data_IF_921589396858
#
_entry.id   IF_921589396858
#
_cell.length_a   1.000
_cell.length_b   1.000
_cell.length_c   1.000
_cell.angle_alpha   90.00
_cell.angle_beta   90.00
_cell.angle_gamma   90.00
#
_symmetry.space_group_name_H-M   'P 1'
#
loop_
_entity.id
_entity.type
_entity.pdbx_description
1 polymer ?
#
# COMPACT_ATOMS: atom_id res chain seq x y z
N UNK A 1 26.81 9.08 -0.70
CA UNK A 1 27.10 8.21 -1.80
C UNK A 1 25.91 8.77 -3.16
N UNK A 2 24.60 8.45 -2.90
CA UNK A 2 23.70 8.20 -4.12
C UNK A 2 23.31 10.20 -4.19
N UNK A 3 23.44 10.86 -3.19
CA UNK A 3 23.67 12.77 -3.20
C UNK A 3 25.12 13.36 -3.72
N UNK A 4 25.14 12.44 -4.67
CA UNK A 4 26.65 12.86 -4.74
C UNK A 4 26.89 13.78 -6.21
N UNK A 5 26.79 15.17 -6.21
CA UNK A 5 26.21 15.52 -7.38
C UNK A 5 24.96 16.46 -7.53
N UNK A 6 24.26 16.06 -6.32
CA UNK A 6 22.96 16.85 -6.32
C UNK A 6 22.90 18.27 -6.64
N UNK A 7 22.09 18.79 -7.31
CA UNK A 7 20.82 18.70 -7.78
C UNK A 7 21.42 17.36 -9.48
N UNK A 8 22.10 17.47 -9.66
CA UNK A 8 23.05 16.48 -10.97
C UNK A 8 23.00 15.18 -10.51
N UNK A 9 22.35 14.17 -9.82
CA UNK A 9 22.44 13.02 -8.68
C UNK A 9 22.55 11.85 -10.46
N UNK A 10 23.33 11.19 -10.17
CA UNK A 10 24.09 9.94 -11.00
C UNK A 10 23.13 8.70 -10.87
N UNK A 11 23.33 7.99 -11.42
CA UNK A 11 23.22 6.70 -11.91
C UNK A 11 23.96 5.44 -11.21
N UNK A 12 23.63 5.14 -10.12
CA UNK A 12 24.35 4.18 -9.35
C UNK A 12 24.25 2.47 -9.72
N UNK A 13 25.07 1.63 -9.99
CA UNK A 13 24.94 0.26 -9.98
C UNK A 13 24.72 -0.35 -8.37
N UNK A 14 24.29 -1.53 -8.07
CA UNK A 14 23.98 -2.21 -6.61
C UNK A 14 25.25 -2.58 -6.36
N UNK A 15 26.06 -2.75 -7.51
CA UNK A 15 27.72 -3.61 -6.68
C UNK A 15 28.22 -1.79 -6.25
N UNK A 16 28.11 -1.36 -6.79
CA UNK A 16 28.73 0.32 -6.48
C UNK A 16 28.35 0.42 -5.16
N UNK A 17 26.87 0.90 -4.82
CA UNK A 17 26.58 1.01 -3.94
C UNK A 17 26.56 0.31 -2.79
N UNK A 18 26.54 -1.20 -2.92
CA UNK A 18 26.94 -2.12 -1.79
C UNK A 18 28.38 -2.16 -1.65
N UNK A 19 29.54 -1.94 -2.76
CA UNK A 19 30.94 -1.48 -2.42
C UNK A 19 31.23 -0.20 -1.14
N UNK A 20 30.26 0.98 -1.55
CA UNK A 20 30.62 1.56 -1.13
C UNK A 20 30.11 1.86 0.43
N UNK A 21 29.23 0.94 0.91
CA UNK A 21 28.45 0.40 1.77
C UNK A 21 29.44 -0.09 3.12
N UNK A 22 30.11 -1.22 2.10
CA UNK A 22 30.49 -2.09 3.01
C UNK A 22 32.21 -1.29 3.14
N UNK A 23 32.63 -0.20 2.90
CA UNK A 23 33.58 0.62 3.56
C UNK A 23 33.38 1.09 4.77
N UNK A 24 32.22 1.30 5.19
CA UNK A 24 31.55 1.61 6.35
C UNK A 24 31.13 0.45 7.46
N UNK A 25 30.87 -0.47 6.44
CA UNK A 25 29.82 -1.61 7.37
C UNK A 25 30.10 -3.26 6.66
N UNK A 26 31.28 -3.38 7.04
CA UNK A 26 32.07 -4.76 6.10
C UNK A 26 30.94 -6.32 6.22
N UNK A 27 30.08 -6.35 6.89
CA UNK A 27 29.34 -6.78 6.73
C UNK A 27 28.03 -7.36 6.00
N UNK A 28 27.93 -5.77 5.42
CA UNK A 28 26.70 -5.70 4.37
C UNK A 28 26.31 -6.42 3.70
N UNK A 29 25.61 -7.57 3.80
CA UNK A 29 25.12 -8.23 2.21
C UNK A 29 25.07 -7.10 1.42
N UNK A 30 24.35 -7.58 0.11
CA UNK A 30 24.13 -7.12 -1.04
C UNK A 30 23.18 -6.03 -0.69
N UNK A 31 23.25 -4.61 -1.40
CA UNK A 31 22.22 -3.79 -0.84
C UNK A 31 20.84 -3.68 -2.10
N UNK A 32 20.10 -4.97 -1.65
CA UNK A 32 19.00 -5.52 -2.57
C UNK A 32 17.48 -4.50 -2.48
N UNK A 33 17.66 -3.41 -1.88
CA UNK A 33 16.35 -2.79 -1.50
C UNK A 33 17.24 -1.56 -1.05
N UNK A 34 18.00 -0.56 -1.68
CA UNK A 34 18.21 0.73 -1.79
C UNK A 34 16.92 1.78 -2.20
N UNK A 35 15.55 0.76 -2.77
CA UNK A 35 14.46 1.60 -2.70
C UNK A 35 13.46 1.19 -1.71
N UNK A 36 13.81 0.33 -0.35
CA UNK A 36 13.22 0.09 0.36
C UNK A 36 13.30 1.61 1.48
N UNK A 37 14.91 2.58 1.41
CA UNK A 37 14.95 3.35 2.00
C UNK A 37 13.68 4.73 1.62
N UNK A 38 13.23 4.50 0.70
CA UNK A 38 12.16 5.64 0.40
C UNK A 38 10.82 5.15 1.01
N UNK A 39 10.31 3.78 1.07
CA UNK A 39 9.38 3.78 2.23
C UNK A 39 9.52 3.43 3.26
N UNK A 40 10.82 3.25 4.04
CA UNK A 40 11.01 3.58 5.45
C UNK A 40 11.34 4.62 6.13
N UNK A 41 12.54 5.55 5.61
CA UNK A 41 13.13 6.51 5.94
C UNK A 41 12.85 7.75 4.89
N UNK A 42 12.11 7.50 3.86
CA UNK A 42 11.34 9.09 3.41
C UNK A 42 12.50 9.10 2.14
N UNK A 43 13.64 8.40 1.78
CA UNK A 43 14.43 8.66 0.92
C UNK A 43 13.72 8.63 -0.66
N UNK A 44 13.98 9.70 -1.33
CA UNK A 44 13.28 9.65 -2.65
C UNK A 44 14.09 8.51 -3.66
N UNK A 45 14.56 7.71 -3.25
CA UNK A 45 15.64 6.75 -4.28
C UNK A 45 15.04 5.87 -4.85
N UNK A 46 15.12 6.21 -6.54
CA UNK A 46 14.29 5.08 -7.85
C UNK A 46 15.49 4.33 -7.70
N UNK A 47 14.88 2.80 -7.94
CA UNK A 47 15.05 1.99 -8.59
C UNK A 47 14.68 1.11 -9.73
N UNK A 48 15.93 0.51 -10.71
CA UNK A 48 15.35 0.53 -11.47
C UNK A 48 13.98 -1.05 -12.18
N UNK A 49 13.50 -1.05 -13.06
CA UNK A 49 12.50 -2.04 -13.11
C UNK A 49 11.46 -1.72 -13.84
N UNK A 50 10.65 -3.02 -14.87
CA UNK A 50 10.27 -2.71 -15.32
C UNK A 50 8.81 -1.59 -15.31
N UNK A 51 8.48 -1.16 -14.55
CA UNK A 51 7.63 0.54 -14.65
C UNK A 51 8.26 1.12 -13.66
N UNK A 52 8.88 1.43 -13.36
CA UNK A 52 9.81 2.51 -13.39
C UNK A 52 10.05 3.76 -14.03
N UNK A 53 9.89 4.91 -14.07
CA UNK A 53 9.83 6.16 -14.78
C UNK A 53 10.90 6.78 -14.53
N UNK A 54 11.62 6.74 -13.74
CA UNK A 54 13.11 7.19 -13.59
C UNK A 54 14.37 6.08 -13.62
N UNK A 55 14.34 4.68 -13.48
CA UNK A 55 15.44 4.63 -13.90
C UNK A 55 14.52 2.84 -14.24
N UNK A 56 15.34 2.71 -15.77
CA UNK A 56 15.00 1.47 -16.37
C UNK A 56 15.33 0.43 -16.12
N UNK A 57 16.64 -0.11 -15.95
CA UNK A 57 17.56 -1.23 -16.06
C UNK A 57 17.45 -1.70 -14.30
N UNK A 58 17.23 -2.77 -13.91
CA UNK A 58 17.23 -3.74 -12.83
C UNK A 58 18.79 -3.65 -12.47
N UNK A 59 18.80 -3.14 -10.90
CA UNK A 59 19.82 -3.06 -10.21
C UNK A 59 20.78 -1.90 -10.21
N UNK A 60 19.79 -0.69 -11.16
CA UNK A 60 20.50 0.51 -10.73
C UNK A 60 19.89 1.57 -10.02
N UNK A 61 20.42 2.50 -9.47
CA UNK A 61 19.72 2.88 -8.46
C UNK A 61 19.77 5.07 -8.34
N UNK A 62 18.61 5.65 -8.12
CA UNK A 62 19.40 7.01 -8.13
C UNK A 62 17.84 7.80 -7.34
N UNK A 63 19.17 8.67 -6.67
CA UNK A 63 18.00 9.68 -5.45
C UNK A 63 17.77 10.45 -6.54
N UNK A 64 16.33 10.62 -6.52
CA UNK A 64 15.68 11.62 -6.93
C UNK A 64 16.02 13.14 -6.74
N UNK A 65 15.50 13.27 -5.39
CA UNK A 65 15.71 14.84 -5.05
C UNK A 65 15.78 14.61 -3.20
N UNK A 66 16.09 15.69 -2.41
CA UNK A 66 16.47 15.59 -1.34
C UNK A 66 15.61 16.84 -0.67
N UNK A 67 14.69 17.47 -1.61
CA UNK A 67 13.80 18.45 -1.29
C UNK A 67 12.47 17.89 -0.92
N UNK A 68 12.13 16.74 -1.06
CA UNK A 68 11.12 16.07 -1.00
C UNK A 68 11.14 14.73 -0.87
N UNK A 69 10.40 14.08 0.81
CA UNK A 69 10.51 12.87 0.74
C UNK A 69 9.83 11.83 -0.93
N UNK A 70 9.87 10.54 -0.74
CA UNK A 70 9.74 9.40 -1.72
C UNK A 70 7.85 9.64 -1.33
N UNK A 71 7.11 9.96 -2.88
CA UNK A 71 6.10 10.77 -2.93
C UNK A 71 4.73 9.74 -2.16
N UNK A 72 5.32 8.59 -1.60
CA UNK A 72 4.12 7.46 -0.60
C UNK A 72 4.97 6.79 0.50
N UNK A 73 5.87 8.20 0.76
CA UNK A 73 6.34 8.12 2.19
C UNK A 73 5.35 8.77 2.91
N UNK A 74 4.72 7.98 3.88
CA UNK A 74 4.44 8.61 5.41
C UNK A 74 4.73 8.57 6.60
N UNK A 75 5.83 9.61 6.71
CA UNK A 75 6.77 9.89 8.11
C UNK A 75 6.09 8.93 9.26
N UNK A 76 7.58 8.36 9.86
CA UNK A 76 6.77 7.83 11.20
C UNK A 76 5.90 8.73 11.59
N UNK A 77 4.31 7.86 11.81
CA UNK A 77 2.88 9.01 12.41
C UNK A 77 2.82 10.12 12.21
N UNK A 78 1.97 10.36 11.07
CA UNK A 78 1.23 11.25 10.89
C UNK A 78 0.94 11.61 12.25
N UNK A 79 0.98 12.79 12.85
CA UNK A 79 0.54 13.05 14.02
C UNK A 79 -1.08 13.87 13.87
N UNK A 80 -2.04 13.66 14.54
CA UNK A 80 -3.56 13.77 14.56
C UNK A 80 -3.93 14.68 14.53
N UNK A 81 -5.14 14.71 13.56
CA UNK A 81 -6.53 15.61 13.22
C UNK A 81 -7.15 14.60 12.85
N UNK A 82 -8.36 14.59 13.54
CA UNK A 82 -9.40 14.10 12.73
C UNK A 82 -10.13 14.71 12.18
N UNK A 83 -9.49 15.24 10.96
CA UNK A 83 -9.83 16.04 9.42
C UNK A 83 -9.87 14.89 8.61
N UNK A 84 -11.07 15.38 8.08
CA UNK A 84 -11.58 14.18 7.08
C UNK A 84 -10.92 14.85 5.62
N UNK A 85 -10.42 16.18 5.39
CA UNK A 85 -10.13 16.66 4.52
C UNK A 85 -8.25 16.33 4.63
N UNK A 86 -8.10 16.32 5.55
CA UNK A 86 -6.26 15.52 5.35
C UNK A 86 -6.47 14.47 5.11
N UNK A 87 -6.85 13.68 5.68
CA UNK A 87 -7.26 12.62 5.31
C UNK A 87 -7.03 11.97 3.38
N UNK A 88 -8.25 12.66 2.85
CA UNK A 88 -8.53 13.01 1.38
C UNK A 88 -6.93 13.54 0.89
N UNK A 89 -6.48 14.30 1.28
CA UNK A 89 -4.94 14.99 1.02
C UNK A 89 -4.72 14.23 0.76
N UNK A 90 -4.20 12.92 2.02
CA UNK A 90 -3.12 12.17 2.13
C UNK A 90 -2.83 11.15 0.45
N UNK A 91 -4.23 11.08 0.47
CA UNK A 91 -5.19 9.96 -0.93
C UNK A 91 -4.58 11.01 -2.16
N UNK A 92 -4.34 11.98 -2.68
CA UNK A 92 -4.10 13.11 -3.43
C UNK A 92 -5.81 13.16 -4.37
N UNK A 93 -6.52 13.03 -3.06
CA UNK A 93 -8.52 13.09 -3.16
C UNK A 93 -8.62 11.81 -4.29
N UNK A 94 -7.91 11.01 -3.98
CA UNK A 94 -8.20 9.69 -4.56
C UNK A 94 -9.18 8.99 -4.09
N UNK A 95 -9.56 8.04 -4.44
CA UNK A 95 -10.25 6.64 -3.72
C UNK A 95 -9.17 5.46 -3.70
N UNK A 96 -8.98 5.08 -2.20
CA UNK A 96 -7.90 3.76 -1.87
C UNK A 96 -7.90 2.96 -2.83
N UNK A 97 -8.49 2.62 -3.21
CA UNK A 97 -9.34 0.91 -3.80
C UNK A 97 -9.33 0.96 -5.20
N UNK A 98 -9.82 2.35 -6.11
CA UNK A 98 -9.79 2.20 -7.49
C UNK A 98 -9.41 2.94 -8.32
N UNK A 99 -8.29 4.15 -7.29
CA UNK A 99 -7.88 5.63 -7.84
C UNK A 99 -8.89 6.45 -8.41
N UNK A 100 -10.01 6.30 -8.30
CA UNK A 100 -11.07 7.93 -8.79
C UNK A 100 -10.71 8.70 -7.68
N UNK A 101 -10.75 9.94 -8.61
CA UNK A 101 -10.27 11.75 -7.78
C UNK A 101 -11.83 12.09 -7.51
N UNK A 102 -12.55 12.32 -5.94
CA UNK A 102 -12.89 13.11 -6.06
C UNK A 102 -12.64 14.24 -7.29
N UNK A 103 -14.63 14.47 -7.31
CA UNK A 103 -15.38 15.49 -8.07
C UNK A 103 -15.56 14.97 -9.77
N UNK A 104 -14.29 14.61 -9.67
CA UNK A 104 -14.00 13.85 -11.21
C UNK A 104 -15.11 12.30 -11.81
N UNK A 105 -15.09 12.44 -12.96
CA UNK A 105 -15.78 11.05 -13.36
C UNK A 105 -14.86 9.69 -12.52
N UNK A 106 -15.86 8.99 -12.52
CA UNK A 106 -15.27 7.56 -12.00
C UNK A 106 -14.69 6.70 -13.06
N UNK A 107 -13.29 6.29 -12.64
CA UNK A 107 -12.56 6.02 -13.68
C UNK A 107 -13.61 4.21 -14.03
N UNK A 108 -14.35 3.57 -13.39
CA UNK A 108 -14.83 2.49 -13.88
C UNK A 108 -16.55 2.51 -14.18
N UNK A 109 -17.56 3.71 -13.71
CA UNK A 109 -18.71 4.40 -14.03
C UNK A 109 -18.42 5.45 -13.87
N UNK A 110 -18.15 6.15 -15.52
CA UNK A 110 -18.05 6.97 -16.14
C UNK A 110 -19.08 7.77 -16.07
N UNK A 111 -20.09 7.40 -15.96
CA UNK A 111 -21.87 8.30 -15.96
C UNK A 111 -21.83 8.59 -14.45
N UNK A 112 -20.69 8.93 -13.69
CA UNK A 112 -20.90 9.31 -12.49
C UNK A 112 -19.95 9.71 -12.13
N UNK A 113 -20.08 10.95 -11.34
CA UNK A 113 -19.08 11.90 -10.65
C UNK A 113 -19.07 11.41 -9.50
N UNK A 114 -17.47 10.76 -8.92
CA UNK A 114 -16.76 10.48 -7.71
C UNK A 114 -17.08 11.31 -6.18
N UNK A 115 -17.83 10.33 -5.72
CA UNK A 115 -17.68 10.87 -4.11
C UNK A 115 -17.24 9.82 -2.81
N UNK A 116 -15.93 10.71 -2.50
CA UNK A 116 -15.24 9.82 -1.47
C UNK A 116 -16.12 9.79 -0.34
N UNK A 117 -15.94 8.83 0.66
CA UNK A 117 -16.67 8.63 1.72
C UNK A 117 -15.38 8.08 2.71
N UNK A 118 -15.82 7.69 4.14
CA UNK A 118 -15.24 7.40 5.13
C UNK A 118 -15.75 6.25 4.99
N UNK A 119 -14.42 4.78 4.95
CA UNK A 119 -14.73 3.81 4.81
C UNK A 119 -13.61 2.83 5.72
N UNK A 120 -14.05 2.17 6.90
CA UNK A 120 -13.36 1.54 7.29
C UNK A 120 -11.97 0.79 6.75
N UNK A 121 -10.71 0.61 7.08
CA UNK A 121 -9.95 -0.63 7.02
C UNK A 121 -10.27 -1.46 7.67
N UNK A 122 -10.78 -2.18 9.02
CA UNK A 122 -11.01 -3.26 9.82
C UNK A 122 -12.25 -2.83 9.73
N UNK A 123 -13.29 -3.27 9.56
CA UNK A 123 -14.75 -3.16 10.15
C UNK A 123 -15.42 -3.76 11.38
N UNK A 124 -14.80 -4.36 12.14
CA UNK A 124 -14.59 -4.85 13.36
C UNK A 124 -14.05 -3.47 14.39
N UNK A 125 -13.60 -2.98 13.98
CA UNK A 125 -13.28 -1.75 14.61
C UNK A 125 -13.78 -0.07 14.60
N UNK A 126 -13.85 0.68 15.38
CA UNK A 126 -14.41 2.03 14.95
C UNK A 126 -13.98 3.02 14.20
N UNK A 127 -15.22 3.75 12.99
CA UNK A 127 -14.65 4.29 12.09
C UNK A 127 -13.94 5.97 12.99
N UNK A 128 -12.64 5.70 13.02
CA UNK A 128 -12.13 6.65 13.49
C UNK A 128 -10.20 6.88 13.04
N UNK A 129 -9.44 7.87 13.17
CA UNK A 129 -8.11 7.87 12.48
C UNK A 129 -7.35 6.60 12.26
N UNK A 130 -6.80 6.48 11.58
CA UNK A 130 -5.75 5.09 11.93
C UNK A 130 -6.67 3.78 11.40
N UNK A 131 -7.93 4.10 11.09
CA UNK A 131 -8.57 2.77 10.79
C UNK A 131 -10.32 3.44 9.03
N UNK A 132 -9.67 4.57 8.77
CA UNK A 132 -10.15 4.92 7.81
C UNK A 132 -8.90 5.15 6.60
N UNK A 133 -9.51 4.71 5.14
CA UNK A 133 -9.58 4.99 3.91
C UNK A 133 -10.29 5.78 3.44
N UNK A 134 -10.29 6.75 2.03
CA UNK A 134 -11.01 7.23 1.53
C UNK A 134 -11.56 5.93 0.36
N UNK A 135 -12.77 5.85 0.02
CA UNK A 135 -13.45 4.65 -0.90
C UNK A 135 -14.51 5.80 -1.85
N UNK A 136 -14.13 5.56 -3.12
CA UNK A 136 -15.64 6.32 -3.42
C UNK A 136 -16.71 4.96 -3.16
N UNK A 137 -17.91 6.04 -3.66
CA UNK A 137 -19.59 5.20 -2.85
C UNK A 137 -20.23 4.37 -4.37
N UNK A 138 -18.84 4.25 -5.00
CA UNK A 138 -19.16 2.30 -6.16
C UNK A 138 -18.61 1.45 -5.38
N UNK A 139 -17.29 1.60 -4.86
CA UNK A 139 -16.45 0.84 -3.89
C UNK A 139 -16.80 0.85 -2.55
N UNK A 140 -16.85 1.49 -1.96
CA UNK A 140 -17.86 1.12 -0.66
C UNK A 140 -18.38 0.43 -0.32
N UNK A 141 -19.68 0.93 -1.62
CA UNK A 141 -21.18 0.27 -1.50
C UNK A 141 -20.91 -1.32 -2.26
N UNK A 142 -19.83 -1.42 -2.59
CA UNK A 142 -19.61 -2.90 -3.57
C UNK A 142 -18.84 -3.75 -2.28
N UNK A 143 -18.12 -3.50 -1.18
CA UNK A 143 -17.34 -3.89 -0.63
C UNK A 143 -18.23 -4.08 0.47
N UNK A 144 -18.79 -3.03 1.13
CA UNK A 144 -20.18 -3.04 2.70
C UNK A 144 -19.48 -3.78 3.45
N UNK A 145 -18.06 -3.90 3.75
CA UNK A 145 -17.24 -4.35 5.11
C UNK A 145 -17.06 -6.06 4.76
N UNK A 146 -17.12 -6.32 4.01
CA UNK A 146 -16.92 -7.83 3.53
C UNK A 146 -15.19 -8.29 3.66
N UNK A 147 -14.58 -6.77 3.41
CA UNK A 147 -13.08 -7.28 3.39
C UNK A 147 -12.19 -6.11 4.45
N UNK A 148 -11.24 -6.83 4.78
CA UNK A 148 -10.46 -6.43 5.56
C UNK A 148 -8.76 -5.31 4.40
N UNK A 149 -8.69 -4.20 4.62
CA UNK A 149 -7.87 -3.37 4.11
C UNK A 149 -6.42 -3.48 4.31
N UNK A 150 -5.80 -3.04 3.66
CA UNK A 150 -4.38 -2.19 4.63
C UNK A 150 -4.94 -0.56 4.21
N UNK A 151 -3.69 -0.24 4.66
CA UNK A 151 -3.97 1.79 4.12
C UNK A 151 -3.25 2.21 2.98
N UNK A 152 -3.12 1.32 2.12
CA UNK A 152 -3.65 1.56 0.70
C UNK A 152 -4.79 0.76 -0.07
N UNK A 153 -5.94 -0.03 0.78
CA UNK A 153 -6.87 -0.28 0.19
C UNK A 153 -6.48 -1.28 -0.63
N UNK A 154 -5.61 -1.90 -0.22
CA UNK A 154 -5.43 -3.79 -0.27
C UNK A 154 -5.80 -4.28 0.02
N UNK A 155 -7.18 -5.78 -0.24
CA UNK A 155 -7.56 -6.62 0.42
C UNK A 155 -6.38 -7.35 1.28
N UNK A 156 -6.74 -7.64 2.37
CA UNK A 156 -5.87 -8.51 3.37
C UNK A 156 -6.28 -9.90 4.03
N UNK A 157 -7.74 -9.32 4.61
CA UNK A 157 -8.31 -10.30 4.74
C UNK A 157 -10.05 -10.28 4.62
N UNK A 158 -10.64 -11.18 5.04
CA UNK A 158 -11.79 -11.52 4.46
C UNK A 158 -13.27 -10.73 6.47
N UNK A 159 -13.65 -9.83 6.16
CA UNK A 159 -13.95 -9.23 7.10
C UNK A 159 -15.49 -10.02 7.70
N UNK A 160 -16.55 -10.29 6.23
CA UNK A 160 -17.78 -11.12 6.79
C UNK A 160 -17.71 -12.35 5.94
N UNK A 161 -18.02 -13.44 6.73
CA UNK A 161 -17.60 -14.76 5.96
C UNK A 161 -18.93 -15.09 4.93
N UNK A 162 -19.93 -14.38 4.86
CA UNK A 162 -20.97 -14.66 3.67
C UNK A 162 -21.01 -14.36 2.58
N UNK A 163 -19.30 -13.50 2.17
CA UNK A 163 -18.75 -13.40 1.06
C UNK A 163 -18.28 -15.39 0.50
N UNK A 164 -17.62 -16.25 1.31
CA UNK A 164 -16.98 -17.77 1.31
C UNK A 164 -18.78 -18.39 0.54
N UNK A 165 -20.03 -17.89 0.81
CA UNK A 165 -21.08 -18.62 -0.09
C UNK A 165 -21.11 -17.81 -1.53
N UNK A 166 -20.65 -17.11 -1.60
CA UNK A 166 -20.16 -16.83 -3.07
C UNK A 166 -19.06 -17.30 -3.94
N UNK A 167 -17.86 -18.21 -3.28
CA UNK A 167 -17.16 -18.99 -3.92
C UNK A 167 -17.55 -20.14 -4.68
N UNK A 168 -17.14 -20.62 -5.81
CA UNK A 168 -16.99 -22.06 -6.01
C UNK A 168 -16.72 -22.92 -5.17
N UNK A 169 -17.43 -24.05 -5.12
CA UNK A 169 -16.84 -25.79 -4.50
C UNK A 169 -15.28 -25.53 -4.65
N UNK A 170 -14.58 -25.67 -5.56
CA UNK A 170 -13.21 -25.79 -5.27
C UNK A 170 -12.88 -25.11 -4.29
N UNK A 171 -12.81 -23.45 -4.62
CA UNK A 171 -12.34 -22.62 -3.13
C UNK A 171 -13.37 -22.65 -2.40
N UNK A 172 -14.48 -23.30 -2.15
CA UNK A 172 -15.11 -23.60 -0.63
C UNK A 172 -14.21 -24.65 -0.30
N UNK A 173 -13.87 -25.81 -0.76
CA UNK A 173 -13.25 -27.50 -0.24
C UNK A 173 -12.06 -27.14 0.28
N UNK A 174 -11.54 -25.85 -0.41
CA UNK A 174 -9.77 -25.17 0.16
C UNK A 174 -9.81 -24.49 1.08
N UNK A 175 -10.78 -24.02 1.18
CA UNK A 175 -11.07 -22.95 2.77
C UNK A 175 -11.40 -24.00 3.82
N UNK A 176 -12.37 -24.65 3.48
CA UNK A 176 -12.64 -26.13 4.32
C UNK A 176 -11.78 -26.52 4.85
N UNK A 177 -10.74 -27.04 4.11
CA UNK A 177 -9.64 -27.85 4.58
C UNK A 177 -8.81 -26.80 5.58
N UNK A 178 -8.03 -25.61 4.97
CA UNK A 178 -7.27 -25.19 6.37
C UNK A 178 -7.97 -24.73 7.54
N UNK A 179 -9.71 -24.33 7.20
CA UNK A 179 -10.14 -23.90 9.03
C UNK A 179 -10.26 -25.41 9.83
N UNK A 180 -10.62 -26.51 8.97
CA UNK A 180 -10.94 -28.05 9.76
C UNK A 180 -9.28 -28.57 10.23
N UNK A 181 -8.14 -27.97 9.54
CA UNK A 181 -6.57 -28.09 10.04
C UNK A 181 -6.42 -27.11 11.18
N UNK A 182 -6.53 -25.97 11.24
CA UNK A 182 -6.73 -24.90 12.20
C UNK A 182 -7.24 -25.12 13.29
N UNK A 183 -8.76 -25.44 12.98
CA UNK A 183 -9.66 -25.98 14.29
C UNK A 183 -9.46 -27.74 14.94
N UNK A 184 -9.16 -28.37 14.44
CA UNK A 184 -8.78 -29.87 14.52
C UNK A 184 -10.01 -30.68 14.39
N UNK A 185 -11.15 -30.02 13.79
CA UNK A 185 -12.43 -30.62 13.64
C UNK A 185 -13.09 -30.34 14.60
N UNK A 186 -13.21 -29.60 15.35
CA UNK A 186 -13.92 -29.12 16.89
C UNK A 186 -15.13 -28.71 15.95
N UNK A 187 -16.35 -29.00 16.83
CA UNK A 187 -17.78 -28.78 16.56
C UNK A 187 -18.06 -27.21 16.38
N UNK A 188 -18.40 -26.48 15.40
CA UNK A 188 -18.33 -24.58 15.59
C UNK A 188 -19.52 -24.76 16.88
N UNK A 189 -20.07 -25.69 17.04
CA UNK A 189 -21.59 -25.63 18.19
C UNK A 189 -20.96 -24.95 19.68
N UNK A 190 -19.63 -25.44 19.45
CA UNK A 190 -19.06 -25.30 20.98
C UNK A 190 -18.00 -23.92 21.26
N UNK A 191 -18.14 -23.12 20.09
CA UNK A 191 -17.52 -21.70 19.96
C UNK A 191 -18.66 -20.20 20.61
#
# INVERSE_FOLDING_TARGET
YLARFYPSTVLVTKQDLTAFIRKFYHETNDVQQARHLGAQSGWYISAGGRDNVHVKKSGEYRLITLERPYPNFKGHRIESSGDWEKIKQQYGNCCATCGSEEGKRNLHWSGTITKLQQAHIDPFKPLVEGNIIPQCQKCNRAYRGFWIFDERGRVRGIAKPAVIKKCNEKVKRGIYKILYNEFKGENPSEW
#
